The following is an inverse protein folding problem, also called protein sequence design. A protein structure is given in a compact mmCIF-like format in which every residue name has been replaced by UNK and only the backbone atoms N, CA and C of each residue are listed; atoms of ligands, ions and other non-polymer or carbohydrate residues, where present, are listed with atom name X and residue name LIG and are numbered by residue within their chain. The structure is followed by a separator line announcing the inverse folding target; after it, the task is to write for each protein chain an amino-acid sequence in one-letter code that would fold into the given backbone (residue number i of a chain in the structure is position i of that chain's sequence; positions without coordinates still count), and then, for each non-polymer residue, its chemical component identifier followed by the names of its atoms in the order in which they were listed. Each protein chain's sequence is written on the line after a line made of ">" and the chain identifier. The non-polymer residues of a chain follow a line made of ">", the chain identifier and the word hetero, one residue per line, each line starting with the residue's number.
data_IF_722448531380
#
_entry.id   IF_722448531380
#
_cell.length_a   1.000
_cell.length_b   1.000
_cell.length_c   1.000
_cell.angle_alpha   90.00
_cell.angle_beta   90.00
_cell.angle_gamma   90.00
#
_symmetry.space_group_name_H-M   'P 1'
#
loop_
_entity.id
_entity.type
_entity.pdbx_description
1 polymer ?
#
# COMPACT_ATOMS: atom_id res chain seq x y z
N UNK A 1 12.47 -0.56 1.07
CA UNK A 1 11.16 -0.02 1.70
C UNK A 1 9.95 0.05 0.90
N UNK A 2 8.67 -0.82 1.30
CA UNK A 2 7.81 -0.54 0.03
C UNK A 2 6.83 0.88 0.57
N UNK A 3 6.11 0.97 -0.77
CA UNK A 3 5.16 1.75 -0.80
C UNK A 3 3.79 1.64 -0.01
N UNK A 4 3.58 2.44 1.42
CA UNK A 4 2.18 2.07 2.00
C UNK A 4 1.28 2.83 1.26
N UNK A 5 0.10 1.79 1.01
CA UNK A 5 -1.06 1.89 0.15
C UNK A 5 -1.00 1.52 -1.15
N UNK A 6 0.14 0.66 -1.69
CA UNK A 6 0.14 0.63 -3.17
C UNK A 6 -0.62 -0.44 -2.61
N UNK A 7 -1.07 -0.98 -4.53
CA UNK A 7 -1.67 -2.38 -4.61
C UNK A 7 -0.57 -3.48 -4.69
N UNK A 8 -0.90 -4.46 -3.90
CA UNK A 8 -0.10 -5.72 -3.56
C UNK A 8 -0.66 -7.09 -3.83
N UNK A 9 -0.18 -8.12 -4.87
CA UNK A 9 -0.57 -9.37 -5.13
C UNK A 9 0.17 -10.46 -3.86
N UNK A 10 -1.15 -10.75 -2.93
CA UNK A 10 -0.46 -11.80 -2.06
C UNK A 10 -0.31 -13.52 -2.38
N UNK A 11 0.39 -13.80 -2.44
CA UNK A 11 0.50 -15.31 -3.04
C UNK A 11 -0.55 -16.16 -1.90
N UNK A 12 -1.34 -17.18 -2.93
CA UNK A 12 -2.03 -17.64 -1.78
C UNK A 12 -1.61 -19.19 -1.84
N UNK A 13 -1.01 -19.43 -0.58
CA UNK A 13 -0.84 -20.61 -0.18
C UNK A 13 -1.69 -21.83 -0.40
N UNK A 14 -2.74 -21.58 0.12
CA UNK A 14 -3.79 -22.69 0.59
C UNK A 14 -3.25 -23.69 -0.63
N UNK A 15 -3.50 -24.97 -0.38
CA UNK A 15 -3.10 -26.13 -1.07
C UNK A 15 -4.64 -26.39 -1.84
N UNK A 16 -5.69 -26.44 -0.60
CA UNK A 16 -7.83 -26.91 -1.12
C UNK A 16 -7.71 -25.55 -2.19
N UNK A 17 -6.60 -24.56 -2.80
CA UNK A 17 -7.20 -23.95 -3.61
C UNK A 17 -6.16 -23.49 -4.92
N UNK A 18 -5.54 -24.90 -4.90
CA UNK A 18 -4.62 -25.65 -6.29
C UNK A 18 -5.46 -25.92 -7.16
N UNK A 19 -6.53 -25.62 -7.95
CA UNK A 19 -7.24 -25.62 -9.12
C UNK A 19 -6.12 -25.58 -10.35
N UNK A 20 -6.11 -25.88 -11.34
CA UNK A 20 -5.34 -25.38 -12.98
C UNK A 20 -6.01 -24.37 -13.36
N UNK A 21 -7.25 -23.73 -12.99
CA UNK A 21 -7.86 -22.46 -13.13
C UNK A 21 -7.70 -21.54 -12.09
N UNK A 22 -7.29 -21.51 -11.02
CA UNK A 22 -7.76 -20.91 -9.43
C UNK A 22 -6.91 -20.23 -9.62
N UNK A 23 -7.13 -19.03 -9.15
CA UNK A 23 -6.28 -17.78 -8.96
C UNK A 23 -5.39 -18.09 -7.80
N UNK A 24 -4.22 -17.85 -8.27
CA UNK A 24 -2.64 -18.26 -7.58
C UNK A 24 -2.04 -16.95 -6.90
N UNK A 25 -2.92 -15.98 -6.69
CA UNK A 25 -2.90 -14.79 -6.13
C UNK A 25 -3.94 -13.87 -5.66
N UNK A 26 -4.16 -13.65 -4.61
CA UNK A 26 -5.18 -12.31 -3.91
C UNK A 26 -4.56 -10.85 -3.65
N UNK A 27 -5.44 -9.62 -4.46
CA UNK A 27 -5.36 -8.31 -4.83
C UNK A 27 -5.12 -7.80 -3.41
N UNK A 28 -4.58 -7.09 -3.04
CA UNK A 28 -4.37 -6.90 -1.63
C UNK A 28 -3.93 -5.16 -1.42
N UNK A 29 -4.30 -4.26 -0.74
CA UNK A 29 -3.38 -3.56 -0.29
C UNK A 29 -2.01 -3.31 0.46
N UNK A 30 -1.39 -3.12 0.32
CA UNK A 30 0.40 -3.00 1.18
C UNK A 30 -0.47 -1.93 2.55
N UNK A 31 -0.41 -2.41 4.01
CA UNK A 31 0.00 -2.21 4.82
C UNK A 31 1.15 -1.45 5.89
N UNK A 32 1.90 -2.24 5.41
CA UNK A 32 3.54 -2.11 6.19
C UNK A 32 3.90 -3.26 6.81
N UNK A 33 4.78 -3.31 7.36
CA UNK A 33 5.35 -4.52 7.95
C UNK A 33 4.52 -5.56 9.12
N UNK A 34 4.80 -6.73 9.25
CA UNK A 34 3.68 -7.25 10.64
C UNK A 34 5.20 -6.64 11.75
N UNK A 35 4.50 -6.73 12.83
CA UNK A 35 5.28 -6.46 14.21
C UNK A 35 5.91 -7.71 14.97
N UNK A 36 4.87 -8.66 14.90
CA UNK A 36 5.54 -10.33 15.59
C UNK A 36 6.33 -11.01 14.84
N UNK A 37 6.16 -10.96 13.66
CA UNK A 37 6.69 -11.77 12.52
C UNK A 37 7.19 -11.34 11.57
N UNK A 38 7.73 -11.78 10.36
CA UNK A 38 8.76 -11.71 9.48
C UNK A 38 7.79 -11.81 8.50
N UNK A 39 6.96 -10.83 8.09
CA UNK A 39 5.94 -10.86 7.08
C UNK A 39 5.44 -9.26 6.86
N UNK A 40 4.60 -9.49 5.72
CA UNK A 40 4.07 -8.36 5.20
C UNK A 40 3.01 -8.01 5.72
N UNK A 41 1.86 -6.91 6.28
CA UNK A 41 1.08 -6.98 6.58
C UNK A 41 -0.08 -6.16 5.67
N UNK A 42 -1.10 -6.74 4.93
CA UNK A 42 -1.65 -7.05 3.57
C UNK A 42 -3.46 -7.19 3.77
N UNK A 43 -3.99 -5.52 3.44
CA UNK A 43 -5.30 -5.59 3.37
C UNK A 43 -6.15 -6.35 2.24
N UNK A 44 -6.60 -7.51 2.58
CA UNK A 44 -7.63 -8.42 1.15
C UNK A 44 -9.06 -7.76 0.92
N UNK A 45 -9.11 -7.13 -0.36
CA UNK A 45 -10.05 -6.52 -0.50
C UNK A 45 -11.50 -7.53 -1.19
N UNK A 46 -11.00 -8.48 -0.86
CA UNK A 46 -12.17 -9.81 -1.65
C UNK A 46 -12.62 -10.25 -0.37
N UNK A 47 -11.73 -10.57 0.68
CA UNK A 47 -12.36 -10.99 1.82
C UNK A 47 -12.33 -9.77 3.59
N UNK A 48 -12.40 -8.22 2.90
CA UNK A 48 -12.47 -7.47 4.15
C UNK A 48 -11.56 -7.40 5.19
N UNK A 49 -10.11 -8.38 5.11
CA UNK A 49 -9.26 -8.84 6.01
C UNK A 49 -8.09 -8.00 6.22
N UNK A 50 -7.46 -8.22 7.12
CA UNK A 50 -5.87 -7.95 7.50
C UNK A 50 -5.41 -9.26 7.54
N UNK A 51 -4.30 -9.64 6.14
CA UNK A 51 -3.59 -10.92 5.90
C UNK A 51 -2.39 -10.38 6.41
N UNK A 52 -1.22 -11.29 6.96
CA UNK A 52 -0.10 -11.61 6.92
C UNK A 52 0.31 -12.20 5.47
N UNK A 53 1.66 -11.72 5.12
CA UNK A 53 1.73 -12.91 3.78
C UNK A 53 3.68 -12.74 3.58
N UNK A 54 3.94 -13.23 3.54
CA UNK A 54 5.85 -13.84 3.12
C UNK A 54 5.84 -13.50 1.83
N UNK A 55 5.31 -13.83 0.99
CA UNK A 55 5.69 -13.26 -0.40
C UNK A 55 4.17 -12.54 -1.09
N UNK A 56 4.25 -11.49 -1.44
CA UNK A 56 3.72 -10.56 -2.39
C UNK A 56 4.52 -9.75 -3.49
N UNK A 57 3.90 -9.55 -4.81
CA UNK A 57 4.10 -8.80 -5.47
C UNK A 57 4.04 -7.16 -5.77
N UNK A 58 4.54 -6.17 -5.50
CA UNK A 58 4.06 -4.68 -5.28
C UNK A 58 4.42 -3.87 -6.19
N UNK A 59 3.30 -3.00 -6.94
CA UNK A 59 2.10 -2.54 -7.97
C UNK A 59 2.76 -0.69 -7.09
N UNK A 60 4.07 -0.49 -7.14
CA UNK A 60 4.16 0.49 -5.92
C UNK A 60 3.71 1.95 -6.81
N UNK A 61 3.35 2.09 -8.25
CA UNK A 61 2.54 2.70 -8.78
C UNK A 61 1.02 2.70 -8.37
N UNK A 62 0.40 1.73 -8.33
CA UNK A 62 -0.91 2.22 -8.51
C UNK A 62 -1.77 1.94 -6.75
N UNK A 63 -2.53 2.23 -6.91
CA UNK A 63 -3.15 2.51 -5.58
C UNK A 63 -5.04 2.51 -5.94
N UNK A 64 -5.46 2.09 -4.69
CA UNK A 64 -6.94 1.86 -4.59
C UNK A 64 -7.41 3.73 -4.83
N UNK A 65 -8.64 4.00 -5.84
CA UNK A 65 -8.77 5.28 -6.14
C UNK A 65 -7.89 6.30 -6.75
N UNK A 66 -8.91 7.59 -6.84
CA UNK A 66 -8.14 8.52 -7.52
C UNK A 66 -7.20 9.25 -7.05
N UNK A 67 -6.10 9.41 -7.35
CA UNK A 67 -5.68 10.69 -7.09
C UNK A 67 -6.20 11.89 -6.55
N UNK A 68 -6.01 12.43 -5.10
CA UNK A 68 -6.82 13.59 -5.05
C UNK A 68 -5.96 14.62 -5.39
N UNK A 69 -6.00 15.67 -6.24
CA UNK A 69 -5.34 17.05 -6.18
C UNK A 69 -4.55 17.13 -5.00
N UNK A 70 -3.62 17.52 -4.76
CA UNK A 70 -2.72 18.37 -3.29
C UNK A 70 -3.37 19.84 -3.90
N UNK A 71 -4.11 20.53 -3.00
CA UNK A 71 -4.60 22.08 -2.84
C UNK A 71 -2.98 22.71 -3.22
N UNK A 72 -2.20 23.44 -3.98
CA UNK A 72 -1.45 24.34 -4.40
C UNK A 72 -1.27 24.96 -3.27
N UNK A 73 -2.00 25.50 -2.12
CA UNK A 73 -2.30 26.36 -1.31
C UNK A 73 -1.84 26.06 0.37
N UNK A 74 -1.47 24.37 0.20
CA UNK A 74 -0.70 23.56 1.12
C UNK A 74 0.69 24.07 1.10
N UNK A 75 1.15 24.00 -0.01
CA UNK A 75 2.50 23.60 -0.11
C UNK A 75 3.27 24.79 -0.45
N UNK A 76 2.41 25.88 -1.24
CA UNK A 76 2.88 27.12 -1.26
C UNK A 76 2.87 28.26 0.60
N UNK A 77 2.14 27.73 1.35
CA UNK A 77 2.06 28.58 2.37
C UNK A 77 3.49 28.58 3.12
N UNK A 78 4.13 26.95 3.29
CA UNK A 78 5.08 26.71 4.19
C UNK A 78 6.07 27.28 3.42
N UNK A 79 6.67 27.22 2.13
CA UNK A 79 7.70 28.22 1.39
C UNK A 79 7.95 29.52 1.51
N UNK A 80 6.17 30.26 1.35
CA UNK A 80 5.75 31.57 2.16
C UNK A 80 6.55 32.07 3.11
N UNK A 81 5.63 31.26 4.10
CA UNK A 81 6.30 31.93 5.90
C UNK A 81 7.65 31.48 6.29
N UNK A 82 8.61 30.57 5.08
CA UNK A 82 9.78 29.92 5.55
C UNK A 82 10.56 31.22 4.72
N UNK A 83 10.07 31.96 4.15
CA UNK A 83 10.66 33.12 2.62
C UNK A 83 10.57 34.14 3.41
N UNK A 84 9.06 34.27 4.39
CA UNK A 84 9.63 35.50 5.58
C UNK A 84 10.05 35.24 6.82
N UNK A 85 10.67 34.62 7.36
CA UNK A 85 11.44 34.23 8.25
C UNK A 85 12.91 34.26 8.16
N UNK A 86 13.06 34.43 6.94
CA UNK A 86 14.59 34.31 6.16
C UNK A 86 14.72 35.91 6.21
N UNK A 87 13.73 36.81 5.91
CA UNK A 87 14.01 37.91 5.30
C UNK A 87 14.04 39.44 6.91
N UNK A 88 13.52 38.81 7.98
CA UNK A 88 13.60 39.43 9.28
C UNK A 88 14.79 38.75 10.01
#
# INVERSE_FOLDING_TARGET
>A
MKVFGCVAYNMIKDPSRRDKLASKAAKCVFLGYSENVKALKLYDLAANKTVTGVHARFHETEFLGKRAKIDDYVVTRDDDERRRRRRN
#
